data_IF_560263605404
#
_entry.id   IF_560263605404
#
_cell.length_a   1.000
_cell.length_b   1.000
_cell.length_c   1.000
_cell.angle_alpha   90.00
_cell.angle_beta   90.00
_cell.angle_gamma   90.00
#
_symmetry.space_group_name_H-M   'P 1'
#
loop_
_entity.id
_entity.type
_entity.pdbx_description
1 polymer ?
#
# COMPACT_ATOMS: atom_id res chain seq x y z
N UNK A 1 -12.01 -17.42 -3.98
CA UNK A 1 -11.48 -17.41 -5.40
C UNK A 1 -12.92 -16.44 -6.38
N UNK A 2 -12.52 -15.43 -7.22
CA UNK A 2 -13.59 -14.54 -7.95
C UNK A 2 -13.40 -15.42 -8.95
N UNK A 3 -14.62 -16.19 -9.55
CA UNK A 3 -15.15 -16.90 -10.44
C UNK A 3 -15.25 -16.21 -11.90
N UNK A 4 -14.93 -15.60 -12.73
CA UNK A 4 -15.43 -14.82 -14.05
C UNK A 4 -16.73 -15.41 -14.52
N UNK A 5 -17.76 -14.79 -14.63
CA UNK A 5 -18.84 -15.01 -15.41
C UNK A 5 -19.86 -15.55 -14.59
N UNK A 6 -19.84 -15.63 -13.67
CA UNK A 6 -21.40 -16.35 -13.07
C UNK A 6 -22.44 -14.91 -12.34
N UNK A 7 -23.56 -15.37 -12.50
CA UNK A 7 -24.30 -14.14 -11.72
C UNK A 7 -24.22 -14.48 -10.88
N UNK A 8 -23.72 -13.46 -9.88
CA UNK A 8 -23.26 -13.10 -8.49
C UNK A 8 -24.60 -13.06 -7.92
N UNK A 9 -25.64 -14.14 -6.96
CA UNK A 9 -26.56 -13.59 -6.83
C UNK A 9 -26.50 -13.59 -4.79
N UNK A 10 -25.51 -13.98 -4.73
CA UNK A 10 -25.01 -13.69 -3.13
C UNK A 10 -23.68 -13.01 -3.15
N UNK A 11 -23.70 -12.16 -2.06
CA UNK A 11 -22.27 -11.24 -1.35
C UNK A 11 -22.30 -11.92 -0.31
N UNK A 12 -21.24 -12.78 -0.35
CA UNK A 12 -21.13 -13.37 0.90
C UNK A 12 -19.36 -12.60 1.40
N UNK A 13 -19.66 -12.21 2.72
CA UNK A 13 -18.80 -11.25 3.25
C UNK A 13 -17.80 -12.52 4.23
N UNK A 14 -16.91 -12.05 3.71
CA UNK A 14 -15.59 -12.69 3.93
C UNK A 14 -14.49 -12.18 5.47
N UNK A 15 -14.38 -12.72 6.56
CA UNK A 15 -13.51 -11.63 7.73
C UNK A 15 -12.46 -11.92 7.42
N UNK A 16 -11.23 -11.02 7.00
CA UNK A 16 -9.58 -11.48 6.46
C UNK A 16 -9.10 -11.02 7.83
N UNK A 17 -9.57 -10.21 8.85
CA UNK A 17 -8.91 -10.49 10.03
C UNK A 17 -9.76 -9.81 10.90
N UNK A 18 -10.33 -10.28 12.24
CA UNK A 18 -10.57 -9.54 13.16
C UNK A 18 -9.82 -9.38 14.76
N UNK A 19 -9.71 -7.81 15.08
CA UNK A 19 -9.19 -7.24 16.48
C UNK A 19 -9.88 -7.72 17.59
N UNK A 20 -9.28 -7.90 18.99
CA UNK A 20 -9.52 -7.81 19.89
C UNK A 20 -9.88 -6.87 20.61
N UNK A 21 -8.90 -5.76 20.15
CA UNK A 21 -8.77 -4.09 20.91
C UNK A 21 -9.88 -3.65 20.71
N UNK A 22 -10.23 -3.35 22.25
CA UNK A 22 -11.33 -1.87 22.17
C UNK A 22 -11.08 -1.59 21.37
N UNK A 23 -11.86 -0.09 20.22
CA UNK A 23 -11.72 1.41 20.48
C UNK A 23 -10.48 1.22 18.74
N UNK A 24 -10.42 0.08 18.46
CA UNK A 24 -9.50 0.06 16.90
C UNK A 24 -10.80 0.42 15.74
N UNK A 25 -10.57 1.18 14.45
CA UNK A 25 -11.38 1.72 13.64
C UNK A 25 -10.45 1.71 12.48
N UNK A 26 -10.86 0.62 11.09
CA UNK A 26 -9.76 0.08 10.10
C UNK A 26 -10.44 0.94 9.47
N UNK A 27 -9.66 1.71 8.49
CA UNK A 27 -10.47 3.02 7.78
C UNK A 27 -9.68 2.67 6.51
N UNK A 28 -8.74 2.22 6.04
CA UNK A 28 -8.30 1.88 4.94
C UNK A 28 -7.51 0.60 4.75
N UNK A 29 -7.79 -0.42 3.78
CA UNK A 29 -7.15 -1.56 3.03
C UNK A 29 -6.61 -1.53 1.69
N UNK A 30 -5.33 -1.91 1.92
CA UNK A 30 -4.12 -2.18 0.47
C UNK A 30 -3.78 -3.19 0.08
N UNK A 31 -4.13 -3.89 -0.76
CA UNK A 31 -3.89 -5.41 -0.76
C UNK A 31 -3.00 -5.77 -2.32
N UNK A 32 -2.04 -6.34 -2.32
CA UNK A 32 -2.02 -7.04 -3.88
C UNK A 32 -1.64 -8.36 -3.81
N UNK A 33 -1.11 -9.03 -4.75
CA UNK A 33 -0.32 -10.62 -4.59
C UNK A 33 1.01 -10.47 -4.14
N UNK A 34 1.36 -11.18 -3.46
CA UNK A 34 2.58 -11.33 -2.49
C UNK A 34 3.25 -12.57 -3.56
N UNK A 35 4.58 -12.27 -4.24
CA UNK A 35 5.32 -13.47 -5.08
C UNK A 35 5.90 -14.04 -4.12
N UNK A 36 6.58 -13.79 -3.01
CA UNK A 36 7.63 -14.33 -1.53
C UNK A 36 7.12 -15.13 -1.46
N UNK A 37 6.23 -15.15 -1.14
CA UNK A 37 5.57 -15.68 -0.15
C UNK A 37 4.02 -16.73 -0.59
N UNK A 38 3.68 -16.47 -2.02
CA UNK A 38 3.02 -17.09 -2.47
C UNK A 38 1.22 -17.17 -2.14
N UNK A 39 0.84 -15.91 -2.40
CA UNK A 39 -0.59 -15.44 -1.76
C UNK A 39 -0.82 -14.08 -1.75
N UNK A 40 -1.61 -12.94 -0.60
CA UNK A 40 -1.45 -11.99 -1.07
C UNK A 40 -1.02 -11.52 0.33
N UNK A 41 -1.18 -10.09 0.09
CA UNK A 41 -0.26 -9.16 1.33
C UNK A 41 -1.15 -8.16 1.23
N UNK A 42 -1.76 -7.82 2.09
CA UNK A 42 -2.25 -6.54 2.91
C UNK A 42 -1.98 -5.41 3.95
N UNK A 43 -2.24 -4.55 3.79
CA UNK A 43 -1.79 -3.55 4.63
C UNK A 43 -2.88 -2.59 4.60
N UNK A 44 -3.34 -2.69 6.32
CA UNK A 44 -4.83 -2.39 6.97
C UNK A 44 -4.10 -0.77 7.93
N UNK A 45 -5.09 -0.10 7.44
CA UNK A 45 -5.00 1.20 8.56
C UNK A 45 -5.48 1.48 9.40
N UNK A 46 -5.00 1.22 10.83
CA UNK A 46 -6.28 1.01 12.27
C UNK A 46 -5.64 2.39 12.74
N UNK A 47 -6.78 3.46 13.12
CA UNK A 47 -7.36 4.48 13.99
C UNK A 47 -7.56 3.75 15.78
N UNK A 48 -6.54 4.06 16.73
CA UNK A 48 -6.82 3.58 17.91
C UNK A 48 -6.76 4.53 18.84
N UNK A 49 -8.10 4.59 19.83
CA UNK A 49 -8.25 5.62 21.22
C UNK A 49 -7.47 5.26 21.94
N UNK A 50 -6.37 6.05 22.03
CA UNK A 50 -6.04 5.46 23.63
C UNK A 50 -6.51 6.58 24.88
N UNK A 51 -6.89 5.58 25.65
CA UNK A 51 -7.83 5.39 26.48
C UNK A 51 -7.76 6.94 27.64
N UNK A 52 -7.32 7.83 27.49
CA UNK A 52 -6.83 8.86 28.49
C UNK A 52 -6.32 10.47 27.77
N UNK A 53 -5.80 10.26 26.17
CA UNK A 53 -5.92 11.74 25.45
C UNK A 53 -6.34 11.55 24.12
N UNK A 54 -6.83 12.66 23.37
CA UNK A 54 -7.54 12.72 22.88
C UNK A 54 -6.88 12.64 21.56
N UNK A 55 -5.76 12.04 21.22
CA UNK A 55 -4.77 11.58 19.96
C UNK A 55 -4.95 10.21 19.41
N UNK A 56 -5.65 10.34 18.18
CA UNK A 56 -6.24 8.75 17.72
C UNK A 56 -4.31 8.10 17.09
N UNK A 57 -3.61 7.22 17.85
CA UNK A 57 -2.23 7.24 17.05
C UNK A 57 -2.90 6.00 15.81
N UNK A 58 -2.22 6.29 14.96
CA UNK A 58 -1.92 5.46 13.40
C UNK A 58 -1.06 4.87 13.66
N UNK A 59 -2.15 3.24 13.11
CA UNK A 59 -1.12 2.20 13.10
C UNK A 59 -1.56 1.42 11.88
N UNK A 60 -0.14 0.87 11.37
CA UNK A 60 -0.27 0.10 9.99
C UNK A 60 0.20 -1.24 10.11
N UNK A 61 -1.20 -2.47 9.77
CA UNK A 61 -1.11 -3.58 9.62
C UNK A 61 -1.03 -4.59 8.61
N UNK A 62 -0.06 -5.34 8.48
CA UNK A 62 0.67 -6.32 7.68
C UNK A 62 -0.29 -7.11 7.61
N UNK A 63 -1.32 -7.82 6.76
CA UNK A 63 -1.34 -9.28 6.87
C UNK A 63 -1.13 -9.77 5.47
N UNK A 64 -0.29 -10.82 5.63
CA UNK A 64 -0.38 -12.00 4.84
C UNK A 64 -1.09 -13.33 4.85
N UNK A 65 -1.97 -13.78 3.65
CA UNK A 65 -2.73 -14.99 3.63
C UNK A 65 -2.42 -15.67 2.22
N UNK A 66 -2.51 -16.87 2.59
CA UNK A 66 -3.18 -17.77 1.53
C UNK A 66 -3.78 -17.40 0.22
N UNK A 67 -4.56 -18.31 -0.75
CA UNK A 67 -5.62 -17.86 -1.62
C UNK A 67 -6.77 -18.99 -0.81
N UNK A 68 -6.54 -19.83 0.32
CA UNK A 68 -7.02 -20.54 0.98
C UNK A 68 -7.76 -20.00 2.33
N UNK A 69 -7.16 -18.49 2.50
CA UNK A 69 -7.35 -17.84 3.74
C UNK A 69 -6.76 -17.85 4.80
N UNK A 70 -5.76 -18.60 5.00
CA UNK A 70 -4.44 -19.16 6.01
C UNK A 70 -4.33 -17.62 5.96
N UNK A 71 -4.21 -17.16 6.95
CA UNK A 71 -3.20 -16.44 7.81
C UNK A 71 -2.06 -16.84 8.42
N UNK A 72 -0.77 -16.44 7.59
CA UNK A 72 0.85 -16.69 7.68
C UNK A 72 1.34 -15.90 8.48
N UNK A 73 1.16 -14.45 8.39
CA UNK A 73 1.89 -13.29 9.44
C UNK A 73 0.97 -11.96 9.58
N UNK A 74 1.33 -11.46 10.57
CA UNK A 74 0.58 -9.71 11.35
C UNK A 74 1.65 -9.30 11.44
N UNK A 75 2.03 -8.34 10.72
CA UNK A 75 3.00 -7.55 11.13
C UNK A 75 3.13 -6.05 11.32
N UNK A 76 3.36 -5.47 12.58
CA UNK A 76 3.10 -3.94 13.13
C UNK A 76 3.82 -3.13 12.11
N UNK A 77 3.76 -2.34 11.17
CA UNK A 77 4.48 -1.63 10.41
C UNK A 77 4.89 -0.09 11.11
N UNK A 78 5.82 0.08 11.92
CA UNK A 78 5.97 1.37 12.20
C UNK A 78 6.59 2.75 11.30
N UNK A 79 5.62 3.37 11.04
CA UNK A 79 6.42 4.38 9.94
C UNK A 79 7.50 5.33 10.91
N UNK A 80 8.51 5.23 10.01
CA UNK A 80 9.82 5.95 10.83
C UNK A 80 9.86 7.14 11.26
N UNK A 81 8.76 7.82 10.47
CA UNK A 81 8.73 9.32 10.62
C UNK A 81 7.44 10.21 10.87
N UNK A 82 6.69 9.74 11.80
CA UNK A 82 5.50 10.36 12.42
C UNK A 82 4.62 10.60 11.65
N UNK A 83 4.76 9.95 10.57
CA UNK A 83 3.80 10.51 9.05
C UNK A 83 2.62 9.43 8.65
N UNK A 84 1.74 10.26 8.61
CA UNK A 84 0.71 9.34 8.00
C UNK A 84 1.23 8.69 6.58
N UNK A 85 0.92 7.03 6.30
CA UNK A 85 1.19 7.08 5.50
C UNK A 85 0.14 7.50 4.35
N UNK A 86 0.16 8.23 3.21
CA UNK A 86 -0.81 8.83 2.62
C UNK A 86 -0.97 7.99 1.35
N UNK A 87 -0.17 7.12 1.08
CA UNK A 87 -0.53 5.80 -0.30
C UNK A 87 0.61 4.82 0.22
N UNK A 88 0.19 3.98 0.57
CA UNK A 88 1.32 2.33 0.77
C UNK A 88 0.70 1.44 -0.73
N UNK A 89 1.77 0.80 -1.27
CA UNK A 89 1.22 -0.18 -1.71
C UNK A 89 2.46 -1.40 -1.25
N UNK A 90 1.74 -2.12 -1.25
CA UNK A 90 2.79 -3.47 -1.27
C UNK A 90 3.67 -3.96 -2.70
N UNK A 91 5.36 -4.29 -2.54
CA UNK A 91 5.50 -4.87 -3.53
C UNK A 91 5.32 -6.15 -3.88
N UNK A 92 5.72 -6.80 -5.57
CA UNK A 92 5.37 -8.13 -6.03
C UNK A 92 6.28 -8.98 -5.50
N UNK A 93 7.92 -7.96 -5.27
CA UNK A 93 8.82 -8.85 -4.96
C UNK A 93 9.47 -8.96 -3.47
N UNK A 94 8.90 -8.33 -2.33
CA UNK A 94 8.58 -7.87 -1.18
C UNK A 94 9.03 -6.60 -0.75
N UNK A 95 8.49 -6.37 0.03
CA UNK A 95 8.75 -4.92 0.89
C UNK A 95 7.31 -4.32 0.41
N UNK A 96 7.29 -2.81 0.75
CA UNK A 96 6.24 -2.01 0.47
C UNK A 96 7.09 -0.26 -0.23
N UNK A 97 6.13 0.11 -0.69
CA UNK A 97 6.67 1.46 -1.17
C UNK A 97 5.35 2.65 -0.25
N UNK A 98 6.43 3.38 -0.20
CA UNK A 98 5.27 4.58 0.83
C UNK A 98 5.47 5.79 0.04
N UNK A 99 4.30 6.57 -0.59
CA UNK A 99 4.62 7.25 -1.83
C UNK A 99 3.68 8.73 -0.80
N UNK A 100 4.37 9.78 -0.66
CA UNK A 100 4.34 11.11 0.04
C UNK A 100 3.89 11.57 -1.10
N UNK A 101 2.77 12.41 -1.22
CA UNK A 101 2.36 13.75 -1.95
C UNK A 101 3.08 14.86 -1.26
N UNK A 102 3.78 15.70 -1.70
CA UNK A 102 4.35 16.43 -1.17
C UNK A 102 3.47 17.74 -2.11
N UNK A 103 2.98 18.77 -1.70
CA UNK A 103 2.18 20.22 -2.38
C UNK A 103 2.80 20.58 -3.63
N UNK A 104 1.49 20.50 -4.72
CA UNK A 104 1.98 21.15 -6.19
C UNK A 104 2.20 19.87 -7.16
N UNK A 105 1.73 18.43 -6.92
CA UNK A 105 1.34 17.36 -7.69
C UNK A 105 2.83 16.98 -7.76
N UNK A 106 4.03 16.63 -6.67
CA UNK A 106 4.82 16.11 -6.64
C UNK A 106 5.40 14.93 -5.59
N UNK A 107 5.12 13.75 -6.32
CA UNK A 107 5.30 12.97 -5.06
C UNK A 107 6.73 11.96 -4.94
N UNK A 108 6.86 11.79 -3.88
CA UNK A 108 8.42 10.78 -3.40
C UNK A 108 7.88 9.46 -3.15
N UNK A 109 8.49 8.66 -3.40
CA UNK A 109 9.16 7.25 -3.60
C UNK A 109 9.76 6.58 -2.36
N UNK A 110 9.66 6.36 -1.29
CA UNK A 110 9.97 5.27 -0.43
C UNK A 110 9.98 4.33 -0.36
N UNK A 111 10.89 3.54 -0.60
CA UNK A 111 11.11 2.10 -0.27
C UNK A 111 11.47 1.25 0.92
N UNK A 112 10.80 0.68 1.39
CA UNK A 112 11.15 -0.30 2.47
C UNK A 112 10.95 -1.38 2.06
N UNK A 113 12.51 -2.36 2.95
CA UNK A 113 12.44 -3.66 2.66
C UNK A 113 11.13 -4.95 4.08
N UNK A 114 11.98 -5.98 3.73
CA UNK A 114 10.48 -6.74 4.41
C UNK A 114 10.83 -6.40 6.04
N UNK A 115 11.89 -5.90 6.17
CA UNK A 115 12.27 -5.55 7.55
C UNK A 115 11.54 -4.24 7.93
N UNK A 116 11.23 -3.70 7.35
CA UNK A 116 10.47 -2.14 7.42
C UNK A 116 12.03 -1.54 7.46
N UNK A 117 13.00 -1.75 7.13
CA UNK A 117 14.29 -0.67 6.58
C UNK A 117 13.92 -0.01 5.24
N UNK A 118 14.27 1.51 5.30
CA UNK A 118 14.49 2.17 4.07
C UNK A 118 15.54 1.70 3.38
N UNK A 119 15.04 1.16 1.75
CA UNK A 119 16.37 0.59 1.04
C UNK A 119 17.06 2.13 0.96
N UNK A 120 18.43 1.92 0.96
CA UNK A 120 19.36 2.78 -0.10
C UNK A 120 19.18 3.16 -1.22
N UNK A 121 18.20 2.23 -2.07
CA UNK A 121 17.90 3.28 -3.37
C UNK A 121 17.84 4.31 -3.33
N UNK A 122 18.16 5.37 -4.02
CA UNK A 122 18.54 6.40 -4.54
C UNK A 122 17.58 6.79 -5.39
N UNK A 123 16.20 6.31 -5.42
CA UNK A 123 15.02 6.64 -6.48
C UNK A 123 15.28 8.58 -6.68
N UNK A 124 15.31 8.61 -8.10
CA UNK A 124 16.01 10.13 -8.41
C UNK A 124 15.10 10.97 -7.29
N UNK A 125 16.50 11.64 -6.79
CA UNK A 125 16.85 13.28 -5.95
C UNK A 125 15.72 14.25 -6.52
N UNK A 126 14.47 14.08 -7.52
CA UNK A 126 13.97 14.81 -7.80
C UNK A 126 12.51 14.59 -7.71
N UNK A 127 11.23 15.16 -6.72
CA UNK A 127 10.16 14.82 -7.15
C UNK A 127 9.76 14.68 -8.37
N UNK A 128 9.17 13.81 -8.59
CA UNK A 128 8.24 13.47 -10.04
C UNK A 128 6.53 14.13 -9.77
N UNK A 129 6.75 15.36 -10.90
CA UNK A 129 5.88 15.99 -11.17
C UNK A 129 4.74 14.59 -11.83
N UNK A 130 3.61 14.70 -11.40
CA UNK A 130 2.48 13.72 -11.80
C UNK A 130 1.63 14.45 -12.19
N UNK A 131 0.13 13.73 -12.55
CA UNK A 131 -1.55 14.21 -12.99
C UNK A 131 -2.00 14.47 -11.38
N UNK A 132 -3.15 14.98 -11.49
CA UNK A 132 -3.81 15.32 -10.16
C UNK A 132 -4.33 13.67 -9.59
N UNK A 133 -4.26 13.21 -8.66
CA UNK A 133 -4.77 11.62 -7.97
C UNK A 133 -3.97 10.59 -8.49
N UNK A 134 -2.58 10.68 -8.21
CA UNK A 134 -2.12 9.74 -7.37
C UNK A 134 -2.10 8.57 -8.67
N UNK A 135 -1.85 8.57 -9.82
CA UNK A 135 -2.17 7.88 -10.84
C UNK A 135 -0.42 6.68 -11.29
N UNK A 136 0.20 5.98 -10.58
CA UNK A 136 0.92 5.11 -10.58
C UNK A 136 0.47 3.93 -9.76
N UNK A 137 0.96 2.89 -10.60
CA UNK A 137 0.73 1.36 -10.46
C UNK A 137 1.88 0.65 -10.46
N UNK A 138 2.04 -0.61 -9.67
CA UNK A 138 3.25 -1.56 -9.51
C UNK A 138 2.95 -2.30 -10.25
N UNK A 139 3.75 -2.80 -11.39
CA UNK A 139 3.76 -3.90 -12.39
C UNK A 139 3.94 -5.11 -11.91
N UNK A 140 4.10 -6.25 -12.03
CA UNK A 140 4.63 -7.62 -11.14
C UNK A 140 6.02 -8.00 -11.43
N UNK A 141 6.64 -7.13 -12.56
CA UNK A 141 8.41 -7.16 -12.67
C UNK A 141 8.85 -6.69 -11.75
N UNK A 142 7.76 -5.48 -11.15
CA UNK A 142 8.74 -4.76 -10.28
C UNK A 142 8.99 -3.37 -10.84
N UNK A 143 8.06 -3.07 -12.11
CA UNK A 143 8.03 -1.63 -12.36
C UNK A 143 7.24 -0.52 -11.77
N UNK A 144 7.18 0.47 -11.39
CA UNK A 144 6.32 1.54 -10.98
C UNK A 144 6.01 1.92 -12.95
N UNK A 145 4.49 2.57 -12.96
CA UNK A 145 4.31 3.15 -13.89
C UNK A 145 3.94 4.20 -13.34
N UNK A 146 4.45 5.84 -13.81
CA UNK A 146 3.33 6.99 -13.27
C UNK A 146 2.88 8.14 -14.56
N UNK A 147 1.69 8.30 -14.46
CA UNK A 147 1.28 8.75 -15.23
C UNK A 147 1.64 10.74 -14.91
N UNK A 148 2.63 10.90 -15.93
CA UNK A 148 2.87 12.76 -15.74
C UNK A 148 1.91 13.65 -16.52
N UNK A 149 2.10 15.28 -16.29
CA UNK A 149 1.13 15.64 -16.75
C UNK A 149 0.88 15.53 -18.32
N UNK A 150 -0.48 15.71 -18.28
CA UNK A 150 -1.03 15.73 -20.02
C UNK A 150 -0.73 17.05 -20.24
N UNK A 151 -0.23 17.32 -21.79
CA UNK A 151 -0.55 18.56 -22.66
C UNK A 151 -1.34 18.57 -23.27
N UNK A 152 -1.88 19.24 -23.79
CA UNK A 152 -2.85 19.27 -24.55
C UNK A 152 -2.63 18.78 -26.30
N UNK A 153 -1.72 17.70 -26.62
CA UNK A 153 -1.76 17.10 -27.46
C UNK A 153 -0.89 15.15 -27.45
N UNK A 154 -0.58 15.66 -25.99
CA UNK A 154 0.73 13.93 -25.50
C UNK A 154 0.14 13.67 -23.96
N UNK A 155 0.01 12.77 -24.02
CA UNK A 155 0.52 11.97 -22.46
C UNK A 155 1.44 11.18 -22.48
N UNK A 156 2.31 11.22 -21.10
CA UNK A 156 3.28 10.26 -21.23
C UNK A 156 3.05 9.92 -19.88
N UNK A 157 3.79 8.08 -20.17
CA UNK A 157 3.95 6.97 -18.28
C UNK A 157 5.72 7.19 -18.84
N UNK A 158 6.09 7.26 -17.33
CA UNK A 158 7.10 6.72 -17.13
C UNK A 158 7.35 5.60 -16.36
N UNK A 159 8.23 4.70 -16.86
CA UNK A 159 8.16 3.31 -16.56
C UNK A 159 9.63 3.62 -15.09
N UNK A 160 9.35 2.93 -14.07
CA UNK A 160 10.84 2.90 -13.78
C UNK A 160 10.84 1.48 -12.95
N UNK A 161 12.01 1.07 -12.91
CA UNK A 161 12.19 -0.56 -12.44
C UNK A 161 12.68 -0.22 -11.34
N UNK A 162 12.33 -0.65 -9.95
CA UNK A 162 12.64 -1.29 -8.95
C UNK A 162 13.64 -1.98 -8.72
N UNK A 163 14.69 -1.62 -7.52
CA UNK A 163 15.73 -2.46 -6.91
C UNK A 163 14.60 -4.06 -6.90
#
# INVERSE_FOLDING_TARGET
MLYYNQSITTYQSVILYQSIAQDVEFSILYCSIDFVFIGYSCIVHANAALSTNSNLDKYYVRIRFLLIGTVLSLDLLSPSNNGSFTAIRTLPLGGYAVINNASNFNFTLNLYNEDANLSSYNFPLKPITVNSKDAFYVLQNNTVLVAQNETTTSWNILLIDLP
#
